data_IF_774103990056
#
_entry.id   IF_774103990056
#
_cell.length_a   1.000
_cell.length_b   1.000
_cell.length_c   1.000
_cell.angle_alpha   90.00
_cell.angle_beta   90.00
_cell.angle_gamma   90.00
#
_symmetry.space_group_name_H-M   'P 1'
#
loop_
_entity.id
_entity.type
_entity.pdbx_description
1 polymer ?
#
# COMPACT_ATOMS: atom_id res chain seq x y z
N UNK A 1 20.91 -7.74 11.46
CA UNK A 1 21.04 -6.08 12.24
C UNK A 1 19.62 -6.13 12.32
N UNK A 2 18.80 -5.22 12.69
CA UNK A 2 17.53 -4.70 13.00
C UNK A 2 17.39 -3.85 11.64
N UNK A 3 16.52 -4.59 10.75
CA UNK A 3 15.71 -3.48 9.91
C UNK A 3 15.16 -2.36 10.24
N UNK A 4 15.69 -1.55 9.80
CA UNK A 4 15.45 0.22 9.98
C UNK A 4 14.64 0.47 8.91
N UNK A 5 14.51 2.09 9.00
CA UNK A 5 13.66 2.31 7.93
C UNK A 5 13.73 4.14 7.97
N UNK A 6 13.72 4.62 6.81
CA UNK A 6 14.20 6.10 6.84
C UNK A 6 12.93 6.62 6.04
N UNK A 7 12.80 7.85 5.75
CA UNK A 7 11.46 8.82 4.89
C UNK A 7 12.95 9.07 3.58
N UNK A 8 11.61 9.21 2.83
CA UNK A 8 12.45 9.06 1.14
C UNK A 8 12.86 10.54 1.30
N UNK A 9 12.36 11.66 2.09
CA UNK A 9 13.18 13.20 2.24
C UNK A 9 14.39 13.36 3.44
N UNK A 10 14.28 12.29 4.25
CA UNK A 10 15.14 12.63 4.79
C UNK A 10 16.68 12.73 4.62
N UNK A 11 17.27 13.66 4.83
CA UNK A 11 18.65 14.22 4.66
C UNK A 11 19.73 13.04 5.75
N UNK A 12 19.91 11.92 4.99
CA UNK A 12 21.39 10.96 6.45
C UNK A 12 22.20 11.84 6.77
N UNK A 13 22.46 13.41 6.51
CA UNK A 13 23.32 14.39 7.12
C UNK A 13 22.95 15.24 8.49
N UNK A 14 21.11 14.86 8.42
CA UNK A 14 20.81 16.01 9.31
C UNK A 14 20.28 15.05 10.64
N UNK A 15 20.49 15.19 11.65
CA UNK A 15 20.35 15.05 13.21
C UNK A 15 19.32 14.64 13.32
N UNK A 16 19.16 13.20 13.27
CA UNK A 16 18.48 11.84 14.07
C UNK A 16 19.08 11.09 13.71
N UNK A 17 19.72 10.48 15.26
CA UNK A 17 20.22 9.25 15.53
C UNK A 17 19.47 8.00 16.07
N UNK A 18 18.15 8.54 16.08
CA UNK A 18 16.78 7.76 16.17
C UNK A 18 16.46 6.83 15.34
N UNK A 19 16.85 5.59 14.89
CA UNK A 19 16.43 4.62 14.60
C UNK A 19 14.87 4.62 14.57
N UNK A 20 14.25 4.32 13.15
CA UNK A 20 13.33 4.14 12.96
C UNK A 20 12.72 2.65 12.88
N UNK A 21 11.96 1.63 13.25
CA UNK A 21 11.64 0.78 13.34
C UNK A 21 10.47 0.24 12.62
N UNK A 22 10.13 -0.92 12.60
CA UNK A 22 8.98 -1.61 11.77
C UNK A 22 7.46 -1.21 12.16
N UNK A 23 7.66 -1.15 13.52
CA UNK A 23 6.48 -1.11 14.78
C UNK A 23 6.71 0.63 14.64
N UNK A 24 7.74 1.69 14.67
CA UNK A 24 7.45 2.90 14.38
C UNK A 24 6.59 3.34 12.98
N UNK A 25 7.37 2.50 12.05
CA UNK A 25 6.37 2.71 10.32
C UNK A 25 5.13 2.33 10.50
N UNK A 26 4.60 1.64 11.21
CA UNK A 26 3.26 1.35 11.21
C UNK A 26 2.12 2.19 11.83
N UNK A 27 2.65 2.75 12.68
CA UNK A 27 1.86 3.51 13.86
C UNK A 27 1.25 4.85 13.01
N UNK A 28 3.08 5.74 12.68
CA UNK A 28 3.68 6.93 12.00
C UNK A 28 2.55 6.73 10.87
N UNK A 29 2.43 5.83 10.40
CA UNK A 29 2.24 6.07 8.32
C UNK A 29 2.74 6.72 7.29
N UNK A 30 3.15 8.24 7.70
CA UNK A 30 3.96 9.11 7.35
C UNK A 30 4.96 9.75 8.05
N UNK A 31 5.92 9.77 7.32
CA UNK A 31 7.23 10.23 7.95
C UNK A 31 6.75 11.78 8.50
N UNK A 32 7.73 12.19 9.81
CA UNK A 32 7.81 13.80 9.70
C UNK A 32 7.81 14.94 8.86
N UNK A 33 9.06 14.89 8.13
CA UNK A 33 9.20 15.35 6.79
C UNK A 33 7.81 15.23 5.08
N UNK A 34 6.87 14.88 5.83
CA UNK A 34 5.75 14.20 4.92
C UNK A 34 6.55 13.63 3.81
N UNK A 35 7.81 13.05 3.93
CA UNK A 35 8.13 11.94 3.09
C UNK A 35 7.32 9.89 3.22
N UNK A 36 7.40 9.03 2.48
CA UNK A 36 7.49 8.18 2.76
C UNK A 36 8.16 6.99 3.23
N UNK A 37 8.18 6.14 4.38
CA UNK A 37 9.17 4.88 4.68
C UNK A 37 9.14 4.21 3.48
N UNK A 38 10.59 3.97 4.16
CA UNK A 38 11.94 2.85 2.87
C UNK A 38 12.50 2.29 3.67
N UNK A 39 12.81 0.63 3.64
CA UNK A 39 14.27 -0.33 3.94
C UNK A 39 15.42 0.56 3.90
N UNK A 40 15.89 0.54 5.07
CA UNK A 40 17.02 1.82 4.58
C UNK A 40 18.52 0.71 4.29
N UNK A 41 18.37 -0.41 4.44
CA UNK A 41 19.40 -1.46 3.96
C UNK A 41 18.58 -2.32 2.63
N UNK A 42 17.66 -1.71 1.70
CA UNK A 42 16.96 -2.05 0.87
C UNK A 42 16.37 -3.48 1.12
N UNK A 43 15.38 -4.06 0.26
CA UNK A 43 14.82 -5.08 0.42
C UNK A 43 15.31 -6.50 0.18
N UNK A 44 15.30 -7.42 1.18
CA UNK A 44 15.67 -8.18 1.47
C UNK A 44 15.96 -9.40 0.38
N UNK A 45 17.14 -9.99 0.05
CA UNK A 45 16.68 -11.06 -0.92
C UNK A 45 16.99 -12.10 -0.29
N UNK A 46 16.03 -13.51 -1.47
CA UNK A 46 16.20 -14.60 -0.78
C UNK A 46 16.76 -15.19 -1.78
N UNK A 47 17.10 -16.16 -1.69
CA UNK A 47 18.19 -16.70 -2.45
C UNK A 47 17.04 -17.93 -3.59
N UNK A 48 17.54 -18.39 -4.18
CA UNK A 48 16.88 -19.51 -5.08
C UNK A 48 16.23 -20.61 -4.70
N UNK A 49 16.85 -21.39 -3.75
CA UNK A 49 16.73 -23.06 -3.35
C UNK A 49 15.34 -22.49 -2.12
N UNK A 50 15.79 -21.00 -1.66
CA UNK A 50 14.79 -21.01 -0.63
C UNK A 50 13.54 -20.33 -1.51
N UNK A 51 13.20 -19.87 -2.38
CA UNK A 51 11.89 -19.72 -3.32
C UNK A 51 11.84 -21.07 -3.92
N UNK A 52 12.70 -22.02 -4.29
CA UNK A 52 12.29 -23.17 -4.45
C UNK A 52 11.03 -24.14 -3.74
N UNK A 53 11.93 -24.22 -2.12
CA UNK A 53 10.81 -24.48 -1.14
C UNK A 53 9.39 -23.82 -1.05
N UNK A 54 9.31 -22.34 -1.53
CA UNK A 54 7.94 -22.11 -1.72
C UNK A 54 6.94 -21.95 -2.22
N UNK A 55 7.04 -23.05 -3.74
CA UNK A 55 6.20 -23.13 -4.64
C UNK A 55 5.44 -24.13 -3.65
N UNK A 56 5.01 -25.36 -3.23
CA UNK A 56 4.26 -25.90 -2.40
C UNK A 56 3.73 -25.56 -1.40
N UNK A 57 3.80 -24.67 -0.82
CA UNK A 57 3.81 -23.86 0.33
C UNK A 57 2.46 -23.26 0.07
N UNK A 58 1.07 -23.28 1.06
CA UNK A 58 -0.15 -22.84 0.86
C UNK A 58 0.37 -21.09 1.06
N UNK A 59 -0.55 -19.65 0.31
CA UNK A 59 -0.80 -18.26 0.63
C UNK A 59 -0.15 -18.16 1.88
N UNK A 60 -0.82 -18.21 3.17
CA UNK A 60 -0.56 -18.11 4.55
C UNK A 60 1.00 -18.12 4.89
N UNK A 61 1.25 -19.30 4.17
CA UNK A 61 2.81 -19.72 4.65
C UNK A 61 3.74 -19.39 3.94
N UNK A 62 3.51 -19.04 2.64
CA UNK A 62 4.34 -18.13 1.84
C UNK A 62 4.51 -16.75 2.55
N UNK A 63 3.04 -15.98 2.87
CA UNK A 63 3.29 -14.80 3.60
C UNK A 63 4.15 -14.99 5.05
N UNK A 64 3.68 -15.66 5.77
CA UNK A 64 4.68 -16.06 6.72
C UNK A 64 6.44 -15.75 6.52
N UNK A 65 7.08 -16.33 5.59
CA UNK A 65 8.47 -16.63 5.19
C UNK A 65 8.73 -15.19 4.89
N UNK A 66 8.15 -14.72 3.58
CA UNK A 66 8.37 -13.49 2.99
C UNK A 66 8.19 -12.41 4.48
N UNK A 67 7.59 -12.43 5.03
CA UNK A 67 7.08 -11.47 6.00
C UNK A 67 7.93 -11.42 6.81
N UNK A 68 8.60 -12.35 7.60
CA UNK A 68 9.62 -12.58 8.74
C UNK A 68 11.10 -12.37 7.83
N UNK A 69 11.21 -12.18 6.56
CA UNK A 69 12.69 -11.42 6.03
C UNK A 69 12.03 -9.81 6.19
N UNK A 70 11.22 -9.36 6.13
CA UNK A 70 10.91 -7.83 6.38
C UNK A 70 10.57 -7.32 7.43
N UNK A 71 10.51 -8.38 8.58
CA UNK A 71 10.37 -8.26 9.56
C UNK A 71 10.75 -8.56 10.86
N UNK A 72 11.93 -7.47 11.49
CA UNK A 72 12.35 -8.39 12.99
C UNK A 72 11.42 -8.77 13.26
N UNK A 73 12.03 -10.13 14.64
CA UNK A 73 11.24 -10.95 15.57
C UNK A 73 11.29 -9.70 16.37
N UNK A 74 12.05 -8.59 16.84
CA UNK A 74 11.90 -7.59 17.81
C UNK A 74 10.99 -6.42 17.84
N UNK A 75 10.66 -6.50 16.96
CA UNK A 75 9.10 -5.43 16.42
C UNK A 75 7.78 -6.16 16.18
N UNK A 76 7.98 -7.19 16.13
CA UNK A 76 6.73 -8.48 16.14
C UNK A 76 7.52 -9.55 16.24
N UNK A 77 7.00 -10.64 17.05
CA UNK A 77 7.72 -12.15 17.11
C UNK A 77 7.04 -13.13 15.93
N UNK A 78 7.66 -14.19 15.76
CA UNK A 78 7.27 -14.63 14.68
C UNK A 78 5.56 -15.82 14.82
N UNK A 79 5.71 -15.92 16.32
CA UNK A 79 4.34 -16.53 16.87
C UNK A 79 2.98 -15.86 16.37
N UNK A 80 3.55 -14.76 16.96
CA UNK A 80 2.82 -13.41 17.09
C UNK A 80 2.02 -12.91 15.14
N UNK A 81 3.26 -13.07 14.47
CA UNK A 81 3.37 -12.77 12.86
C UNK A 81 2.66 -14.15 12.54
N UNK A 82 2.79 -14.80 12.55
CA UNK A 82 1.78 -16.35 12.07
C UNK A 82 0.05 -16.35 12.69
N UNK A 83 0.28 -15.81 13.94
CA UNK A 83 -1.08 -15.94 14.62
C UNK A 83 -1.93 -14.88 13.60
N UNK A 84 -1.27 -13.69 13.31
CA UNK A 84 -2.00 -12.87 12.44
C UNK A 84 -1.91 -13.23 10.90
N UNK A 85 -1.23 -13.41 10.24
CA UNK A 85 -0.88 -14.05 8.86
C UNK A 85 -2.21 -15.28 8.57
N UNK A 86 -2.11 -15.84 9.25
CA UNK A 86 -3.34 -17.17 9.55
C UNK A 86 -4.89 -16.39 9.61
N UNK A 87 -5.11 -15.36 10.59
CA UNK A 87 -6.14 -15.10 10.67
C UNK A 87 -6.49 -14.22 10.03
N UNK A 88 -5.18 -13.49 9.30
CA UNK A 88 -5.74 -12.08 7.56
C UNK A 88 -6.32 -13.05 6.13
N UNK A 89 -5.75 -14.09 6.68
CA UNK A 89 -5.80 -14.93 5.02
C UNK A 89 -6.61 -16.47 5.27
N UNK A 90 -7.45 -16.43 5.90
CA UNK A 90 -8.18 -17.52 6.17
C UNK A 90 -9.75 -17.83 6.09
N UNK A 91 -10.47 -18.26 6.09
CA UNK A 91 -11.94 -18.62 5.80
C UNK A 91 -12.98 -17.17 5.53
N UNK A 92 -11.83 -16.04 5.37
CA UNK A 92 -12.81 -14.95 4.94
C UNK A 92 -12.33 -14.45 3.51
N UNK A 93 -11.61 -15.32 3.23
CA UNK A 93 -11.06 -15.21 1.38
C UNK A 93 -12.36 -16.62 1.02
N UNK A 94 -12.88 -16.07 0.03
CA UNK A 94 -13.81 -17.42 -0.82
C UNK A 94 -12.99 -18.93 -1.61
N UNK A 95 -11.65 -18.17 -1.50
CA UNK A 95 -10.59 -18.84 -2.48
C UNK A 95 -10.15 -19.56 -1.37
N UNK A 96 -9.85 -20.97 -1.14
CA UNK A 96 -8.48 -21.52 -0.29
C UNK A 96 -6.91 -20.95 -0.79
N UNK A 97 -6.99 -20.85 -1.75
CA UNK A 97 -5.55 -20.18 -2.74
C UNK A 97 -5.52 -18.78 -2.12
N UNK A 98 -6.44 -17.86 -1.69
CA UNK A 98 -6.64 -16.62 -1.22
C UNK A 98 -6.38 -15.79 -2.93
N UNK A 99 -4.99 -15.83 -3.55
CA UNK A 99 -4.88 -15.32 -4.58
C UNK A 99 -4.54 -15.76 -5.84
N UNK A 100 -5.43 -16.65 -6.76
CA UNK A 100 -5.08 -17.82 -7.13
C UNK A 100 -4.83 -17.14 -9.11
N UNK A 101 -3.97 -17.60 -9.58
CA UNK A 101 -3.60 -17.44 -10.78
C UNK A 101 -4.75 -18.43 -11.86
N UNK A 102 -5.04 -17.25 -12.81
CA UNK A 102 -6.02 -18.33 -13.94
C UNK A 102 -5.56 -18.24 -15.61
N UNK A 103 -5.66 -19.36 -16.11
CA UNK A 103 -4.94 -18.84 -17.25
C UNK A 103 -6.34 -18.39 -18.09
N UNK A 104 -5.59 -16.83 -18.85
CA UNK A 104 -7.26 -16.33 -19.84
C UNK A 104 -6.98 -16.55 -21.16
N UNK A 105 -5.49 -16.83 -21.60
CA UNK A 105 -5.75 -16.89 -22.75
C UNK A 105 -4.10 -16.88 -23.71
N UNK A 106 -3.60 -17.73 -24.55
CA UNK A 106 -1.93 -17.54 -24.96
C UNK A 106 -0.95 -18.27 -23.83
N UNK A 107 0.04 -16.74 -23.47
CA UNK A 107 0.54 -16.74 -22.19
C UNK A 107 0.54 -15.59 -21.68
N UNK A 108 -0.98 -15.54 -21.14
CA UNK A 108 -1.65 -14.15 -20.17
C UNK A 108 -2.90 -14.92 -19.39
N UNK A 109 -2.38 -14.71 -18.37
CA UNK A 109 -3.00 -15.33 -17.27
C UNK A 109 -3.65 -13.94 -16.55
N UNK A 110 -4.43 -14.36 -15.53
CA UNK A 110 -5.10 -13.49 -14.65
C UNK A 110 -4.59 -13.92 -12.97
N UNK A 111 -4.19 -12.97 -12.28
CA UNK A 111 -3.80 -12.68 -10.65
C UNK A 111 -5.46 -12.37 -10.18
N UNK A 112 -6.28 -13.61 -9.84
CA UNK A 112 -8.15 -12.91 -9.12
C UNK A 112 -7.59 -12.49 -7.28
N UNK A 113 -7.07 -10.83 -7.29
CA UNK A 113 -7.35 -10.28 -6.23
C UNK A 113 -8.25 -10.07 -5.55
N UNK A 114 -9.81 -10.82 -5.86
CA UNK A 114 -10.48 -10.10 -5.73
C UNK A 114 -11.55 -11.72 -4.65
N UNK A 115 -10.90 -12.23 -4.03
CA UNK A 115 -11.94 -13.53 -3.14
C UNK A 115 -12.13 -12.86 -1.71
N UNK A 116 -11.31 -11.83 -1.51
CA UNK A 116 -11.51 -11.34 -0.27
C UNK A 116 -12.87 -10.58 0.25
N UNK A 117 -13.11 -10.30 1.66
CA UNK A 117 -14.43 -10.13 1.83
C UNK A 117 -15.30 -8.86 0.88
N UNK A 118 -14.67 -7.92 0.47
CA UNK A 118 -15.03 -7.20 0.36
C UNK A 118 -14.97 -7.31 -1.63
N UNK A 119 -14.53 -8.35 -1.96
CA UNK A 119 -14.25 -7.92 -3.85
C UNK A 119 -13.24 -7.29 -3.94
N UNK A 120 -12.22 -6.68 -3.50
CA UNK A 120 -11.13 -5.79 -3.52
C UNK A 120 -9.66 -6.24 -3.44
N UNK A 121 -8.79 -6.09 -4.49
CA UNK A 121 -7.67 -6.65 -4.46
C UNK A 121 -7.02 -5.91 -2.74
N UNK A 122 -7.30 -4.54 -2.48
CA UNK A 122 -7.10 -4.33 -1.05
C UNK A 122 -7.25 -4.85 0.08
N UNK A 123 -8.15 -6.59 0.09
CA UNK A 123 -8.18 -6.77 1.30
C UNK A 123 -7.20 -7.68 1.60
N UNK A 124 -6.26 -7.90 0.21
CA UNK A 124 -5.18 -8.85 0.61
C UNK A 124 -3.95 -7.90 1.98
N UNK A 125 -3.90 -6.38 1.82
CA UNK A 125 -3.44 -5.55 2.67
C UNK A 125 -4.59 -5.21 3.81
N UNK A 126 -5.25 -5.41 3.74
CA UNK A 126 -6.48 -4.56 4.80
C UNK A 126 -6.98 -5.67 5.89
N UNK A 127 -6.69 -6.75 5.19
CA UNK A 127 -6.81 -8.05 6.27
C UNK A 127 -6.22 -8.65 7.77
N UNK A 128 -4.82 -7.98 6.80
CA UNK A 128 -3.64 -8.19 7.83
C UNK A 128 -3.01 -6.89 8.32
N UNK A 129 -3.46 -5.91 7.58
CA UNK A 129 -2.77 -4.21 8.64
C UNK A 129 -3.34 -4.13 9.54
N UNK A 130 -4.50 -4.49 10.12
CA UNK A 130 -5.40 -3.88 11.15
C UNK A 130 -4.98 -4.85 12.26
N UNK A 131 -4.38 -6.10 12.36
CA UNK A 131 -3.52 -6.94 13.05
C UNK A 131 -2.44 -6.24 13.35
N UNK A 132 -1.56 -5.89 12.66
CA UNK A 132 -0.56 -5.17 12.47
C UNK A 132 0.10 -4.19 13.39
N UNK A 133 -1.08 -3.34 12.80
CA UNK A 133 -1.52 -1.91 13.89
C UNK A 133 -1.45 -2.10 14.71
N UNK A 134 -2.80 -3.20 15.57
CA UNK A 134 -3.11 -2.88 16.33
C UNK A 134 -2.02 -3.32 17.78
N UNK A 135 -1.09 -4.70 17.37
CA UNK A 135 0.03 -5.12 17.74
C UNK A 135 0.69 -4.07 18.02
N UNK A 136 0.95 -2.55 16.84
CA UNK A 136 2.25 -1.99 17.20
C UNK A 136 1.79 -0.52 18.17
N UNK A 137 0.48 -0.61 18.68
CA UNK A 137 -0.02 0.30 19.50
C UNK A 137 0.41 0.34 21.12
N UNK A 138 0.68 1.42 21.24
CA UNK A 138 1.32 2.23 22.63
C UNK A 138 0.12 1.39 23.56
N UNK A 139 1.04 0.64 24.41
CA UNK A 139 -0.07 -0.05 25.02
C UNK A 139 -1.81 0.85 25.61
N UNK A 140 -1.03 2.28 26.34
CA UNK A 140 -2.33 3.49 26.41
C UNK A 140 -2.57 4.52 25.77
N UNK A 141 -2.46 4.12 24.58
CA UNK A 141 -3.17 4.60 23.58
C UNK A 141 -3.92 3.95 22.78
N UNK A 142 -5.61 5.25 22.48
CA UNK A 142 -6.49 4.83 21.40
C UNK A 142 -6.00 5.67 20.24
N UNK A 143 -6.83 5.08 19.26
CA UNK A 143 -6.29 5.23 17.89
C UNK A 143 -7.83 5.61 17.18
N UNK A 144 -7.99 6.82 16.37
CA UNK A 144 -9.20 6.55 15.64
C UNK A 144 -8.52 7.25 14.52
N UNK A 145 -9.07 6.19 13.28
CA UNK A 145 -8.57 6.05 12.18
C UNK A 145 -9.64 6.69 11.44
N UNK A 146 -9.14 7.65 10.16
CA UNK A 146 -10.17 8.25 9.77
C UNK A 146 -9.47 8.32 8.24
N UNK A 147 -10.62 7.83 7.37
CA UNK A 147 -10.49 7.41 5.86
C UNK A 147 -11.64 8.06 4.98
N UNK A 148 -11.13 8.88 3.83
CA UNK A 148 -11.68 9.11 2.90
C UNK A 148 -11.67 8.07 1.45
N UNK A 149 -12.84 7.78 1.30
CA UNK A 149 -13.05 7.02 -0.12
C UNK A 149 -13.75 7.08 -1.16
N UNK A 150 -13.25 6.76 -2.31
CA UNK A 150 -14.64 7.03 -3.73
C UNK A 150 -15.00 5.59 -3.62
N UNK A 151 -14.84 4.38 -3.21
CA UNK A 151 -15.75 3.67 -2.83
C UNK A 151 -14.65 1.99 -2.13
N UNK A 152 -13.97 1.39 -3.19
CA UNK A 152 -13.26 0.24 -2.58
C UNK A 152 -12.91 0.01 -1.50
N UNK A 153 -11.92 1.27 -1.53
CA UNK A 153 -10.88 1.00 0.07
C UNK A 153 -11.67 1.31 1.59
N UNK A 154 -12.77 1.99 1.52
CA UNK A 154 -13.33 2.32 2.37
C UNK A 154 -13.83 0.98 2.87
N UNK A 155 -15.00 0.00 1.99
CA UNK A 155 -15.12 -1.34 2.45
C UNK A 155 -13.83 -2.02 2.91
N UNK A 156 -12.83 -2.32 2.24
CA UNK A 156 -11.78 -2.91 2.82
C UNK A 156 -11.00 -2.69 4.68
N UNK A 157 -11.02 -1.21 4.56
CA UNK A 157 -10.58 -0.78 6.17
C UNK A 157 -11.64 -1.15 6.37
N UNK A 158 -13.14 -0.83 6.78
CA UNK A 158 -14.22 -1.25 8.01
C UNK A 158 -14.34 -2.98 7.74
N UNK A 159 -14.03 -3.57 6.57
CA UNK A 159 -13.61 -4.62 7.07
C UNK A 159 -12.82 -5.33 7.61
N UNK A 160 -11.77 -4.90 7.33
CA UNK A 160 -10.42 -5.38 8.06
C UNK A 160 -10.45 -5.02 9.79
N UNK A 161 -10.77 -3.72 10.11
CA UNK A 161 -10.69 -2.98 11.57
C UNK A 161 -11.69 -3.51 12.39
N UNK A 162 -12.71 -3.69 11.46
CA UNK A 162 -14.24 -4.37 12.33
C UNK A 162 -13.76 -5.92 12.88
N UNK A 163 -12.34 -6.56 12.28
CA UNK A 163 -12.51 -7.82 12.94
C UNK A 163 -11.09 -8.20 13.74
N UNK A 164 -10.64 -6.81 14.21
CA UNK A 164 -10.20 -7.26 15.52
C UNK A 164 -11.30 -7.06 16.67
N UNK A 165 -10.41 -7.48 18.13
CA UNK A 165 -11.04 -8.04 18.88
C UNK A 165 -10.72 -7.82 20.16
N UNK A 166 -11.54 -7.75 21.58
CA UNK A 166 -10.76 -7.73 22.74
C UNK A 166 -10.31 -6.09 22.89
N UNK A 167 -9.54 -5.99 23.69
CA UNK A 167 -8.78 -4.48 24.06
C UNK A 167 -8.36 -4.17 22.86
N UNK A 168 -7.91 -4.45 21.90
CA UNK A 168 -7.21 -4.25 20.35
C UNK A 168 -8.82 -3.58 19.39
N UNK A 169 -10.01 -3.57 19.75
CA UNK A 169 -11.00 -3.27 19.38
C UNK A 169 -10.99 -2.02 19.87
N UNK A 170 -11.58 -2.13 21.10
CA UNK A 170 -11.65 -0.71 21.77
C UNK A 170 -11.06 0.24 22.04
N UNK A 171 -9.62 -0.03 21.32
CA UNK A 171 -8.27 1.24 21.28
C UNK A 171 -8.51 1.82 19.92
N UNK A 172 -9.03 1.04 19.07
CA UNK A 172 -8.98 1.30 17.55
C UNK A 172 -10.56 1.29 16.84
N UNK A 173 -11.12 2.57 16.86
CA UNK A 173 -12.02 3.16 16.26
C UNK A 173 -12.02 3.79 15.02
N UNK A 174 -12.51 3.37 14.30
CA UNK A 174 -12.56 3.53 12.28
C UNK A 174 -13.65 4.80 12.26
N UNK A 175 -13.69 5.62 11.07
CA UNK A 175 -14.45 6.49 10.39
C UNK A 175 -14.23 6.37 9.42
N UNK A 176 -14.61 6.18 8.14
CA UNK A 176 -14.78 6.40 7.00
C UNK A 176 -16.26 6.97 6.09
N UNK A 177 -15.19 8.26 5.78
CA UNK A 177 -16.31 9.04 4.95
C UNK A 177 -16.28 8.92 3.33
N UNK A 178 -17.01 9.09 2.74
CA UNK A 178 -17.58 8.93 1.15
C UNK A 178 -18.89 9.65 0.66
N UNK A 179 -18.38 9.96 -0.46
CA UNK A 179 -19.80 11.06 -0.76
C UNK A 179 -20.58 10.35 -1.09
N UNK A 180 -22.07 10.92 -0.55
CA UNK A 180 -22.95 10.34 -1.01
C UNK A 180 -23.54 9.93 -2.41
N UNK A 181 -22.87 10.57 -3.04
CA UNK A 181 -23.06 10.15 -4.90
C UNK A 181 -21.58 10.04 -5.18
N UNK A 182 -21.58 9.38 -6.10
CA UNK A 182 -20.00 9.34 -6.72
C UNK A 182 -19.23 7.19 -6.35
N UNK A 183 -20.37 7.24 -5.55
CA UNK A 183 -19.93 5.39 -5.43
C UNK A 183 -20.90 4.77 -5.91
N UNK A 184 -20.02 3.42 -6.13
CA UNK A 184 -21.41 2.65 -6.58
C UNK A 184 -22.21 1.92 -5.64
N UNK A 185 -23.65 1.40 -5.90
CA UNK A 185 -24.27 0.80 -4.85
C UNK A 185 -23.67 -0.26 -4.18
N UNK A 186 -23.37 -1.49 -4.73
CA UNK A 186 -22.44 -2.32 -3.87
C UNK A 186 -21.56 -1.74 -3.03
N UNK A 187 -20.88 -0.79 -3.13
CA UNK A 187 -19.93 -0.29 -2.22
C UNK A 187 -20.11 0.55 -1.00
N UNK A 188 -21.46 1.18 -1.00
CA UNK A 188 -22.53 1.77 -0.87
C UNK A 188 -22.97 1.35 0.60
N UNK A 189 -23.47 -0.34 -0.05
CA UNK A 189 -24.34 -1.25 0.97
C UNK A 189 -23.38 -1.47 1.55
N UNK A 190 -22.24 -2.16 1.38
CA UNK A 190 -20.95 -3.06 1.69
C UNK A 190 -20.64 -1.75 2.94
N UNK A 191 -19.99 -0.18 2.68
CA UNK A 191 -20.06 0.75 3.62
C UNK A 191 -21.34 0.53 5.18
N UNK A 192 -22.25 1.06 4.64
CA UNK A 192 -23.31 1.30 5.33
C UNK A 192 -23.93 0.21 6.15
N UNK A 193 -23.34 -0.88 6.02
CA UNK A 193 -23.27 -2.25 7.17
C UNK A 193 -22.70 -2.18 8.34
N UNK A 194 -21.54 -1.51 8.13
CA UNK A 194 -20.82 -1.06 9.45
C UNK A 194 -21.42 -0.21 10.38
N UNK A 195 -22.31 -0.43 11.49
CA UNK A 195 -23.05 0.34 11.95
C UNK A 195 -23.09 0.29 13.56
N UNK A 196 -22.06 -0.65 13.94
CA UNK A 196 -21.76 -0.95 15.32
C UNK A 196 -20.41 -1.39 15.09
N UNK A 197 -20.20 -1.08 16.65
CA UNK A 197 -18.86 -1.49 17.07
C UNK A 197 -17.86 -0.71 16.98
N UNK A 198 -16.67 -0.58 16.37
CA UNK A 198 -15.19 0.13 16.52
C UNK A 198 -15.14 0.72 15.04
N UNK A 199 -15.77 0.60 13.97
CA UNK A 199 -15.86 0.91 12.59
C UNK A 199 -17.60 1.80 12.37
N UNK A 200 -17.10 2.91 11.74
CA UNK A 200 -18.51 3.09 11.11
C UNK A 200 -18.00 4.11 9.98
N UNK A 201 -19.04 3.68 9.03
CA UNK A 201 -19.55 4.77 7.30
C UNK A 201 -20.12 5.98 7.72
N UNK A 202 -19.54 6.96 6.91
CA UNK A 202 -20.22 8.42 6.92
C UNK A 202 -20.28 8.68 5.83
N UNK A 203 -21.89 9.19 4.87
CA UNK A 203 -22.15 9.52 4.05
C UNK A 203 -22.25 11.15 4.23
N UNK A 204 -21.01 11.49 3.11
CA UNK A 204 -20.74 13.12 2.91
C UNK A 204 -22.07 14.07 1.92
N UNK A 205 -22.66 14.64 2.04
CA UNK A 205 -23.24 15.44 0.74
C UNK A 205 -22.47 16.39 0.05
N UNK A 206 -21.60 15.84 -0.20
CA UNK A 206 -20.05 16.88 -1.01
C UNK A 206 -19.42 15.70 -2.00
N UNK A 207 -17.95 16.45 -2.52
CA UNK A 207 -17.42 15.33 -2.98
C UNK A 207 -16.37 14.30 -2.22
N UNK A 208 -15.61 13.48 -3.41
CA UNK A 208 -14.56 12.85 -2.69
C UNK A 208 -13.56 13.67 -2.12
N UNK A 209 -13.15 14.95 -2.79
CA UNK A 209 -11.80 15.74 -2.40
C UNK A 209 -12.72 16.54 -1.28
N UNK A 210 -13.83 17.02 -1.11
CA UNK A 210 -14.51 17.75 0.24
C UNK A 210 -14.05 16.46 1.38
N UNK A 211 -14.32 15.50 1.27
CA UNK A 211 -14.46 14.19 2.37
C UNK A 211 -12.46 14.18 2.90
N UNK A 212 -11.49 14.34 1.55
CA UNK A 212 -10.24 14.21 1.78
C UNK A 212 -9.41 15.33 2.45
N UNK A 213 -10.00 16.40 1.87
CA UNK A 213 -9.63 17.70 2.15
C UNK A 213 -9.61 17.98 3.78
N UNK A 214 -11.21 17.74 4.57
CA UNK A 214 -11.40 18.09 5.80
C UNK A 214 -10.64 17.19 6.56
N UNK A 215 -10.54 15.66 6.40
CA UNK A 215 -9.75 14.50 6.96
C UNK A 215 -8.48 15.39 7.07
N UNK A 216 -7.60 15.68 6.16
CA UNK A 216 -6.34 16.42 6.01
C UNK A 216 -6.33 17.67 7.33
N UNK A 217 -7.49 18.66 7.02
CA UNK A 217 -7.71 19.65 8.14
C UNK A 217 -7.53 19.55 9.51
N UNK A 218 -8.72 18.18 9.84
CA UNK A 218 -8.67 17.86 11.10
C UNK A 218 -7.38 17.23 11.81
N UNK A 219 -6.29 16.39 10.68
CA UNK A 219 -5.26 16.23 11.51
C UNK A 219 -4.24 17.41 11.47
N UNK A 220 -4.66 18.62 10.89
CA UNK A 220 -4.08 20.01 10.97
C UNK A 220 -4.19 20.52 12.28
N UNK A 221 -5.47 20.50 12.81
CA UNK A 221 -6.32 21.35 13.69
C UNK A 221 -5.70 21.07 15.53
N UNK A 222 -4.44 21.38 15.80
CA UNK A 222 -3.82 21.02 16.65
C UNK A 222 -4.59 21.50 18.41
N UNK A 223 -5.91 22.13 17.82
CA UNK A 223 -7.12 22.27 19.16
C UNK A 223 -7.47 21.13 19.24
N UNK A 224 -8.02 20.18 17.79
CA UNK A 224 -9.22 19.13 18.39
C UNK A 224 -8.18 17.99 18.52
N UNK A 225 -7.11 17.74 17.57
CA UNK A 225 -6.14 16.94 17.93
C UNK A 225 -5.18 16.66 19.60
N UNK A 226 -5.15 18.10 19.96
CA UNK A 226 -4.90 18.13 21.70
C UNK A 226 -6.49 17.74 22.43
N UNK A 227 -7.21 18.29 22.23
CA UNK A 227 -8.66 17.83 22.82
C UNK A 227 -9.04 16.23 22.92
N UNK A 228 -8.67 15.24 21.49
CA UNK A 228 -9.06 14.08 21.51
C UNK A 228 -7.78 13.09 22.51
N UNK A 229 -6.72 13.88 22.61
CA UNK A 229 -5.23 13.46 23.22
C UNK A 229 -5.66 13.46 24.54
N UNK A 230 -6.28 14.50 24.90
CA UNK A 230 -6.38 14.81 26.41
C UNK A 230 -7.82 14.08 27.17
N UNK A 231 -8.58 14.52 26.29
CA UNK A 231 -10.04 13.83 27.08
C UNK A 231 -10.39 12.12 27.02
N UNK A 232 -9.89 11.87 25.90
CA UNK A 232 -10.02 10.78 25.07
C UNK A 232 -8.57 9.82 24.85
N UNK A 233 -7.87 9.99 25.62
CA UNK A 233 -6.11 9.89 25.68
C UNK A 233 -6.20 9.21 23.84
N UNK A 234 -6.72 9.49 22.65
CA UNK A 234 -6.70 9.09 21.32
C UNK A 234 -5.92 10.04 20.35
N UNK A 235 -5.03 9.40 19.45
CA UNK A 235 -4.78 9.86 18.24
C UNK A 235 -5.30 9.72 17.48
N UNK A 236 -5.00 10.52 16.21
CA UNK A 236 -5.70 10.56 14.66
C UNK A 236 -4.83 9.45 14.02
N UNK A 237 -5.40 8.58 13.12
CA UNK A 237 -4.07 7.79 12.22
C UNK A 237 -5.36 7.87 10.83
N UNK A 238 -4.45 6.82 10.14
CA UNK A 238 -5.23 6.91 8.51
C UNK A 238 -5.06 5.86 7.91
N UNK A 239 -6.00 4.62 7.55
CA UNK A 239 -5.58 3.45 6.85
C UNK A 239 -5.10 3.86 5.13
N UNK A 240 -4.28 5.04 4.58
CA UNK A 240 -4.45 5.00 3.35
C UNK A 240 -3.23 4.54 3.10
N UNK A 241 -3.24 4.36 1.92
CA UNK A 241 -2.07 3.32 1.07
C UNK A 241 -0.87 3.50 0.81
N UNK A 242 -0.15 5.03 1.96
CA UNK A 242 1.08 5.25 1.79
C UNK A 242 1.87 4.50 3.00
N UNK A 243 0.90 4.12 4.06
CA UNK A 243 1.14 2.99 5.34
C UNK A 243 2.06 1.82 4.96
N UNK A 244 3.25 1.81 5.55
CA UNK A 244 3.97 0.37 4.63
C UNK A 244 3.11 -0.83 5.08
N UNK A 245 2.19 -0.93 6.16
CA UNK A 245 1.73 -2.40 6.46
C UNK A 245 0.44 -2.25 5.44
N UNK A 246 0.33 -1.51 4.79
CA UNK A 246 -0.60 -1.52 3.64
C UNK A 246 0.52 -2.11 2.32
N UNK A 247 1.55 -1.58 1.84
CA UNK A 247 2.33 -1.88 0.85
C UNK A 247 2.99 -3.51 0.93
N UNK A 248 3.63 -3.84 2.58
CA UNK A 248 4.64 -4.86 2.37
C UNK A 248 3.71 -5.60 2.20
N UNK A 249 2.56 -6.41 2.91
CA UNK A 249 1.80 -7.70 2.01
C UNK A 249 1.20 -7.97 0.75
N UNK A 250 0.99 -6.55 -0.29
CA UNK A 250 1.64 -6.60 -1.50
C UNK A 250 2.60 -7.44 -2.45
N UNK A 251 3.37 -7.45 -1.94
CA UNK A 251 4.72 -8.11 -1.91
C UNK A 251 4.39 -9.48 -2.37
N UNK A 252 3.84 -10.29 -1.23
CA UNK A 252 3.22 -11.68 -0.83
C UNK A 252 2.48 -12.06 -2.77
N UNK A 253 1.74 -11.71 -2.98
CA UNK A 253 0.80 -12.42 -3.95
C UNK A 253 1.50 -11.58 -5.15
N UNK A 254 1.92 -10.64 -5.60
CA UNK A 254 2.90 -11.37 -6.76
C UNK A 254 4.30 -12.40 -6.72
N UNK A 255 4.96 -12.61 -5.57
CA UNK A 255 5.98 -13.69 -5.30
C UNK A 255 4.69 -15.05 -5.74
N UNK A 256 4.09 -14.56 -4.84
CA UNK A 256 2.94 -15.97 -5.17
C UNK A 256 2.20 -16.39 -6.31
N UNK A 257 2.22 -15.41 -6.92
CA UNK A 257 1.43 -15.28 -8.71
C UNK A 257 2.99 -16.31 -9.47
N UNK A 258 4.02 -15.95 -9.29
CA UNK A 258 5.29 -16.45 -9.95
C UNK A 258 5.61 -18.08 -9.68
N UNK A 259 4.73 -18.44 -8.00
CA UNK A 259 5.42 -19.73 -7.37
C UNK A 259 4.26 -20.36 -8.12
N UNK A 260 3.14 -19.85 -8.56
CA UNK A 260 1.62 -20.95 -9.11
C UNK A 260 1.93 -21.20 -9.93
N UNK A 261 2.66 -20.10 -11.09
CA UNK A 261 3.00 -20.36 -12.57
C UNK A 261 4.12 -21.74 -12.57
N UNK A 262 5.06 -21.65 -11.37
CA UNK A 262 6.15 -22.87 -11.24
C UNK A 262 5.20 -23.56 -10.88
N UNK A 263 4.51 -23.70 -9.93
CA UNK A 263 3.90 -25.08 -9.23
C UNK A 263 3.27 -25.78 -10.75
N UNK A 264 2.70 -24.82 -11.08
CA UNK A 264 1.50 -25.61 -12.30
C UNK A 264 2.62 -25.91 -13.65
N UNK A 265 3.42 -25.88 -13.57
CA UNK A 265 4.62 -26.12 -14.55
C UNK A 265 4.70 -25.51 -15.54
N UNK A 266 3.55 -23.90 -15.92
CA UNK A 266 3.77 -23.01 -16.41
C UNK A 266 5.28 -22.50 -17.13
N UNK A 267 6.11 -22.31 -16.30
CA UNK A 267 7.24 -21.63 -16.19
C UNK A 267 8.16 -22.63 -14.96
N UNK A 268 9.76 -22.57 -15.18
CA UNK A 268 10.43 -22.74 -14.41
C UNK A 268 11.27 -21.67 -13.40
N UNK A 269 11.26 -21.71 -12.32
CA UNK A 269 11.96 -20.52 -11.33
C UNK A 269 13.40 -20.32 -12.22
N UNK A 270 13.07 -18.96 -12.28
CA UNK A 270 14.23 -18.20 -13.24
C UNK A 270 13.87 -17.59 -14.36
N UNK A 271 12.81 -18.84 -15.15
CA UNK A 271 12.19 -17.72 -16.32
C UNK A 271 11.35 -16.39 -15.85
N UNK A 272 11.79 -15.89 -16.77
CA UNK A 272 11.25 -14.32 -16.61
C UNK A 272 9.73 -14.25 -16.91
N UNK A 273 8.77 -13.43 -15.74
CA UNK A 273 7.11 -12.90 -16.15
C UNK A 273 7.01 -11.37 -16.38
N UNK A 274 6.42 -11.04 -17.38
CA UNK A 274 5.65 -9.65 -16.72
C UNK A 274 5.03 -9.83 -16.37
N UNK A 275 4.53 -8.45 -15.47
CA UNK A 275 3.33 -8.14 -14.64
C UNK A 275 2.54 -6.59 -14.93
N UNK A 276 1.49 -7.07 -15.58
CA UNK A 276 0.88 -5.64 -15.65
C UNK A 276 -0.06 -5.38 -14.86
N UNK A 277 -0.04 -4.09 -14.50
CA UNK A 277 -1.27 -3.81 -12.87
C UNK A 277 -1.73 -2.44 -13.60
N UNK A 278 -3.31 -2.56 -13.65
CA UNK A 278 -3.82 -1.27 -13.22
C UNK A 278 -3.64 -0.54 -12.50
N UNK A 279 -3.14 1.13 -12.65
CA UNK A 279 -1.88 1.22 -11.69
C UNK A 279 -3.15 2.53 -11.52
N UNK A 280 -3.32 3.18 -10.01
CA UNK A 280 -4.01 4.20 -9.66
C UNK A 280 -2.58 5.09 -8.49
N UNK A 281 -2.34 4.56 -7.20
CA UNK A 281 -1.74 5.91 -6.56
C UNK A 281 0.08 4.68 -6.75
N UNK A 282 0.15 3.84 -7.60
CA UNK A 282 1.46 3.27 -7.57
C UNK A 282 1.76 2.17 -6.53
N UNK A 283 1.04 1.95 -5.46
CA UNK A 283 1.63 0.78 -4.02
C UNK A 283 1.40 -0.56 -4.97
N UNK A 284 0.22 -1.04 -5.69
CA UNK A 284 0.81 -2.67 -6.12
C UNK A 284 1.82 -2.47 -7.03
N UNK A 285 2.11 -1.41 -8.35
CA UNK A 285 2.93 -1.76 -9.27
C UNK A 285 4.34 -1.41 -7.57
N UNK A 286 4.75 -1.10 -6.86
CA UNK A 286 5.36 -0.83 -5.99
C UNK A 286 5.54 -1.64 -5.72
N UNK A 287 4.86 -2.84 -4.64
CA UNK A 287 5.05 -4.02 -4.24
C UNK A 287 5.63 -4.63 -5.36
N UNK A 288 5.23 -5.29 -6.57
CA UNK A 288 6.10 -5.82 -7.67
C UNK A 288 7.69 -5.51 -7.80
N UNK A 289 7.68 -4.36 -7.81
CA UNK A 289 9.16 -3.75 -7.93
C UNK A 289 9.90 -4.29 -6.80
N UNK A 290 9.41 -4.11 -5.48
CA UNK A 290 10.08 -4.89 -4.34
C UNK A 290 9.88 -6.49 -4.67
N UNK A 291 8.55 -7.40 -4.74
CA UNK A 291 9.21 -8.80 -5.20
C UNK A 291 10.13 -8.91 -6.40
N UNK A 292 10.74 -8.19 -7.20
CA UNK A 292 11.66 -7.85 -8.45
C UNK A 292 12.62 -8.15 -7.38
N UNK A 293 12.78 -7.16 -6.08
CA UNK A 293 14.20 -6.94 -5.60
C UNK A 293 14.38 -8.03 -4.63
N UNK A 294 13.54 -9.17 -4.30
CA UNK A 294 13.60 -9.95 -3.31
C UNK A 294 14.10 -10.84 -4.21
N UNK A 295 14.24 -10.88 -5.63
CA UNK A 295 14.68 -12.48 -6.40
C UNK A 295 13.60 -12.81 -7.50
N UNK A 296 12.48 -12.04 -7.09
CA UNK A 296 10.87 -13.13 -8.32
C UNK A 296 11.49 -12.30 -9.74
N UNK A 297 11.74 -13.34 -10.69
CA UNK A 297 12.59 -13.12 -12.07
C UNK A 297 10.95 -12.29 -12.49
N UNK A 298 10.79 -11.24 -12.22
CA UNK A 298 10.07 -10.02 -13.25
C UNK A 298 11.23 -9.35 -13.92
N UNK A 299 10.59 -8.93 -15.50
CA UNK A 299 11.34 -8.93 -16.16
C UNK A 299 10.89 -7.26 -16.46
N UNK A 300 9.43 -7.00 -16.63
CA UNK A 300 8.69 -5.99 -16.55
C UNK A 300 7.28 -5.64 -15.99
N UNK A 301 7.64 -4.46 -15.52
CA UNK A 301 6.53 -3.98 -14.55
C UNK A 301 5.41 -3.22 -15.40
N UNK A 302 4.08 -3.19 -15.99
CA UNK A 302 3.88 -2.62 -17.02
C UNK A 302 2.80 -1.70 -15.72
N UNK A 303 2.58 -0.54 -16.08
CA UNK A 303 1.76 0.20 -15.40
C UNK A 303 0.64 0.50 -16.36
N UNK A 304 -0.98 -0.39 -16.39
CA UNK A 304 -1.76 0.26 -16.99
C UNK A 304 -2.86 1.16 -16.32
N UNK A 305 -2.82 2.49 -17.32
CA UNK A 305 -3.83 3.78 -16.96
C UNK A 305 -4.65 3.68 -17.85
N UNK A 306 -6.08 4.34 -17.26
CA UNK A 306 -7.09 4.59 -17.82
C UNK A 306 -6.81 6.04 -18.63
N UNK A 307 -7.29 7.01 -18.52
CA UNK A 307 -7.66 7.86 -19.72
C UNK A 307 -6.75 9.20 -18.65
N UNK A 308 -6.88 8.70 -17.17
CA UNK A 308 -5.73 9.42 -16.13
C UNK A 308 -4.61 8.55 -16.31
N UNK A 309 -3.87 9.19 -16.99
CA UNK A 309 -2.68 8.46 -18.11
C UNK A 309 -1.36 9.18 -17.41
N UNK A 310 -1.53 10.14 -16.08
CA UNK A 310 -0.34 10.63 -15.30
C UNK A 310 1.24 9.85 -15.53
N UNK A 311 0.57 8.57 -14.92
CA UNK A 311 1.44 7.87 -14.79
C UNK A 311 2.75 7.22 -15.73
N UNK A 312 1.77 6.86 -16.97
CA UNK A 312 1.95 6.62 -18.49
C UNK A 312 2.77 7.26 -19.13
N UNK A 313 2.47 8.70 -19.10
CA UNK A 313 3.01 9.71 -19.47
C UNK A 313 4.57 10.26 -18.70
N UNK A 314 4.77 9.91 -17.00
CA UNK A 314 5.60 10.40 -16.46
C UNK A 314 6.69 8.78 -17.15
N UNK A 315 6.02 8.09 -16.80
CA UNK A 315 7.00 6.60 -17.59
C UNK A 315 7.98 7.01 -19.05
N UNK A 316 6.92 7.38 -19.86
CA UNK A 316 7.20 7.46 -21.30
C UNK A 316 8.08 9.11 -21.54
N UNK A 317 8.23 10.08 -20.88
CA UNK A 317 8.80 10.99 -21.01
C UNK A 317 9.63 11.36 -20.09
N UNK A 318 9.63 10.70 -18.61
CA UNK A 318 10.19 11.17 -17.75
C UNK A 318 9.68 12.51 -16.88
N UNK A 319 8.15 12.97 -17.59
CA UNK A 319 7.57 14.31 -17.12
C UNK A 319 6.32 13.85 -16.22
N UNK A 320 6.16 14.73 -15.02
CA UNK A 320 4.78 14.28 -13.99
C UNK A 320 4.29 15.85 -13.79
N UNK A 321 3.49 16.05 -14.93
CA UNK A 321 2.97 17.46 -15.12
C UNK A 321 1.49 17.55 -14.96
N UNK A 322 0.89 17.83 -13.78
CA UNK A 322 -0.52 18.33 -13.37
C UNK A 322 -1.38 18.87 -13.60
N UNK A 323 -0.66 20.18 -14.14
CA UNK A 323 -1.11 21.54 -15.06
C UNK A 323 -2.30 21.34 -15.71
N UNK A 324 -3.78 21.85 -15.45
CA UNK A 324 -4.39 21.57 -16.74
C UNK A 324 -4.69 20.00 -16.88
N UNK A 325 -4.32 18.98 -15.96
CA UNK A 325 -4.98 18.12 -15.99
C UNK A 325 -6.45 18.00 -15.20
N UNK A 326 -7.12 17.64 -15.77
CA UNK A 326 -8.70 17.72 -15.18
C UNK A 326 -8.77 15.77 -15.18
N UNK A 327 -9.34 15.30 -13.65
CA UNK A 327 -9.63 14.14 -13.32
C UNK A 327 -10.91 13.72 -14.44
N UNK A 328 -10.64 12.89 -15.05
CA UNK A 328 -11.92 12.07 -16.08
C UNK A 328 -12.19 11.15 -14.99
N UNK A 329 -13.81 11.20 -15.12
CA UNK A 329 -14.53 10.23 -14.56
C UNK A 329 -14.14 8.64 -15.98
N UNK A 330 -14.01 7.35 -15.44
CA UNK A 330 -14.12 6.42 -15.92
C UNK A 330 -14.64 5.42 -15.69
N UNK A 331 -14.90 3.90 -15.99
CA UNK A 331 -15.25 2.45 -16.27
C UNK A 331 -14.60 1.87 -14.99
N UNK A 332 -13.62 2.66 -15.29
CA UNK A 332 -12.51 1.91 -13.41
C UNK A 332 -12.04 3.10 -12.84
N UNK A 333 -13.08 3.37 -11.58
CA UNK A 333 -13.29 4.62 -11.08
C UNK A 333 -11.94 4.86 -9.59
N UNK A 334 -11.66 3.53 -9.24
CA UNK A 334 -10.42 2.97 -8.59
C UNK A 334 -9.13 3.38 -9.08
N UNK A 335 -9.03 3.74 -10.35
CA UNK A 335 -7.46 4.14 -10.99
C UNK A 335 -8.22 5.74 -11.38
N UNK A 336 -8.81 6.17 -10.86
CA UNK A 336 -8.98 7.76 -11.53
C UNK A 336 -8.35 8.37 -10.45
N UNK A 337 -6.92 8.63 -10.84
CA UNK A 337 -6.02 9.10 -9.87
C UNK A 337 -4.91 10.49 -10.64
N UNK A 338 -4.51 11.55 -10.13
CA UNK A 338 -4.14 12.15 -10.90
C UNK A 338 -2.51 12.17 -10.13
N UNK A 339 -2.73 12.36 -8.61
CA UNK A 339 -1.46 12.30 -7.79
C UNK A 339 -1.38 10.41 -7.19
N UNK A 340 -0.04 10.00 -7.63
CA UNK A 340 0.18 9.03 -7.33
C UNK A 340 1.48 8.65 -6.06
N UNK A 341 0.49 8.20 -5.11
CA UNK A 341 1.14 9.27 -3.54
C UNK A 341 2.49 7.91 -3.86
N UNK A 342 2.73 6.76 -4.27
CA UNK A 342 3.49 5.58 -3.94
C UNK A 342 4.85 5.61 -5.24
N UNK A 343 4.53 6.60 -5.81
CA UNK A 343 5.04 6.91 -6.73
C UNK A 343 6.58 7.90 -6.76
N UNK A 344 6.46 8.60 -4.76
CA UNK A 344 8.00 8.62 -4.51
C UNK A 344 8.91 7.75 -3.58
N UNK A 345 7.80 6.64 -3.70
CA UNK A 345 8.67 5.01 -3.34
C UNK A 345 9.98 5.00 -4.47
N UNK A 346 9.14 4.73 -5.46
CA UNK A 346 10.06 4.68 -6.92
C UNK A 346 10.90 5.47 -7.38
N UNK A 347 10.39 6.99 -7.62
CA UNK A 347 11.80 7.75 -7.59
C UNK A 347 12.51 7.89 -6.67
N UNK A 348 12.41 7.23 -5.32
CA UNK A 348 13.49 7.32 -4.38
C UNK A 348 14.60 6.31 -5.20
N UNK A 349 13.74 5.04 -5.08
CA UNK A 349 14.73 4.30 -5.78
C UNK A 349 15.43 3.82 -6.85
N UNK A 350 14.99 4.52 -7.65
CA UNK A 350 15.52 4.89 -9.70
C UNK A 350 16.47 6.03 -9.18
N UNK A 351 16.79 6.68 -7.97
CA UNK A 351 17.81 7.93 -7.86
C UNK A 351 18.83 7.57 -6.63
N UNK A 352 18.71 6.24 -6.51
CA UNK A 352 19.89 5.13 -5.95
C UNK A 352 19.35 5.62 -4.03
N UNK A 353 18.58 6.39 -3.80
CA UNK A 353 18.29 6.52 -2.67
C UNK A 353 18.65 7.78 -2.07
N UNK A 354 18.80 9.09 -3.37
CA UNK A 354 19.01 10.24 -2.82
C UNK A 354 17.57 11.22 -2.50
N UNK A 355 18.00 11.27 -1.33
CA UNK A 355 16.61 12.20 -0.76
C UNK A 355 16.60 13.35 -0.87
N UNK A 356 17.78 14.01 -1.35
CA UNK A 356 17.83 16.03 -1.34
C UNK A 356 16.86 15.99 -2.99
N UNK A 357 17.05 15.25 -3.93
CA UNK A 357 16.48 14.73 -5.16
C UNK A 357 15.25 14.23 -4.96
N UNK A 358 14.34 13.92 -3.87
CA UNK A 358 13.24 13.60 -3.45
C UNK A 358 12.61 14.99 -3.52
N UNK A 359 13.42 15.23 -2.17
CA UNK A 359 12.96 16.38 -1.61
C UNK A 359 12.76 17.69 -2.27
N UNK A 360 13.30 17.88 -3.07
CA UNK A 360 13.39 19.18 -4.33
C UNK A 360 12.22 18.99 -4.89
N UNK A 361 11.98 17.36 -5.49
CA UNK A 361 11.07 17.22 -6.44
C UNK A 361 9.67 17.58 -5.56
N UNK A 362 9.33 17.00 -4.70
CA UNK A 362 8.23 17.08 -3.69
C UNK A 362 7.73 17.96 -2.86
N UNK A 363 9.38 19.15 -2.75
CA UNK A 363 9.14 20.38 -1.70
C UNK A 363 9.54 21.61 -2.36
N UNK A 364 10.39 21.92 -3.29
CA UNK A 364 10.05 22.77 -4.26
C UNK A 364 9.29 23.03 -5.06
N UNK A 365 8.75 24.51 -5.03
CA UNK A 365 6.93 24.50 -5.65
C UNK A 365 7.14 23.93 -7.29
N UNK A 366 7.73 22.77 -7.91
CA UNK A 366 7.88 22.19 -8.63
C UNK A 366 6.22 20.93 -8.73
N UNK A 367 5.77 20.21 -7.54
CA UNK A 367 4.70 19.77 -7.31
C UNK A 367 3.41 20.62 -6.81
N UNK A 368 4.06 21.48 -5.98
CA UNK A 368 2.48 22.29 -5.56
C UNK A 368 1.98 23.83 -6.11
N UNK A 369 3.08 24.13 -6.91
CA UNK A 369 3.11 25.21 -8.37
C UNK A 369 2.99 24.54 -9.84
N UNK A 370 2.37 23.25 -10.07
CA UNK A 370 2.48 23.01 -11.11
C UNK A 370 3.82 23.01 -12.35
N UNK A 371 4.99 22.28 -11.98
CA UNK A 371 6.14 22.05 -12.77
C UNK A 371 6.84 21.04 -12.32
N UNK A 372 6.59 19.79 -12.59
CA UNK A 372 7.96 19.12 -12.46
C UNK A 372 8.33 18.67 -13.90
N UNK A 373 9.10 19.75 -14.37
CA UNK A 373 9.79 19.59 -15.72
C UNK A 373 11.33 19.01 -15.53
N UNK A 374 11.31 17.32 -16.21
CA UNK A 374 12.26 16.47 -15.89
C UNK A 374 13.26 16.66 -16.86
N UNK A 375 14.58 17.03 -17.21
CA UNK A 375 15.68 16.95 -17.92
C UNK A 375 16.42 16.09 -17.64
N UNK A 376 16.31 14.54 -17.85
CA UNK A 376 17.36 13.90 -17.61
C UNK A 376 17.02 12.72 -18.10
N UNK A 377 15.57 12.70 -18.16
CA UNK A 377 15.00 11.48 -18.53
C UNK A 377 14.73 10.06 -19.60
N UNK A 378 15.96 10.12 -20.30
CA UNK A 378 16.88 9.37 -20.89
C UNK A 378 17.91 8.18 -20.28
N UNK A 379 18.78 8.81 -19.59
CA UNK A 379 19.60 7.76 -18.41
C UNK A 379 18.96 7.21 -17.43
N UNK A 380 17.94 7.66 -17.35
CA UNK A 380 17.26 7.21 -15.35
C UNK A 380 16.49 6.32 -15.52
N UNK A 381 15.19 5.83 -16.84
CA UNK A 381 14.31 4.81 -16.61
C UNK A 381 14.88 3.44 -17.49
N UNK A 382 16.16 3.60 -17.95
CA UNK A 382 16.89 2.62 -18.45
C UNK A 382 17.04 1.17 -17.90
N UNK A 383 17.74 1.76 -16.94
CA UNK A 383 17.50 0.79 -15.27
C UNK A 383 17.10 0.19 -14.97
N UNK A 384 15.52 0.14 -15.29
CA UNK A 384 14.51 -0.80 -14.58
C UNK A 384 13.34 -1.05 -16.02
N UNK A 385 13.80 -1.20 -16.96
CA UNK A 385 12.93 -1.78 -17.87
C UNK A 385 11.28 -1.73 -17.88
N UNK A 386 11.04 -0.45 -17.63
CA UNK A 386 9.73 -0.28 -17.68
C UNK A 386 9.03 0.25 -19.06
N UNK A 387 8.46 -0.89 -19.61
CA UNK A 387 8.39 -0.56 -21.29
C UNK A 387 6.55 -0.54 -21.42
N UNK A 388 5.63 0.63 -22.37
CA UNK A 388 4.39 0.46 -22.71
C UNK A 388 3.73 -0.55 -23.20
N UNK A 389 2.49 -0.80 -23.09
CA UNK A 389 1.60 -1.24 -24.22
C UNK A 389 0.39 -0.32 -23.58
#
# INVERSE_FOLDING_TARGET
MKETFVSTRCDSTGSSNQKTYFSDVVVEGLAPDGGLYVPKNGFPKIDAREWLRLIEMSYPERALVLLEKCIHPLDISALDLRTMIFKAYGSNFSSKAVAPVKHLTHNQYVQELFHGPTASFKDLALQLMPQLFAYCLPPMCNYLILVATSGDTGSAVLSGFSRLSGTDRHRTGVLVFFPEEGVSEIQKLQMMSYREGNARAVSVRSDFDFCQRNIKRMFGEAELTGHLAVEYGTVLSTANSINWARLLPQVVYHSSAYLDLCRDGVIKFGEPIDVCIPTGNFGNAMSAVYAKQMGIPIRKVICASNHNRVITDFIATGEYDLRGRLLMLSHSPAIDILKSSNLERFIYHVSDGNSHFVKDLFTLKLLFNHKAMFYSGHLFLSNLHFFQY
#
